data_IF_675421759180
#
_entry.id   IF_675421759180
#
_cell.length_a   1.000
_cell.length_b   1.000
_cell.length_c   1.000
_cell.angle_alpha   90.00
_cell.angle_beta   90.00
_cell.angle_gamma   90.00
#
_symmetry.space_group_name_H-M   'P 1'
#
loop_
_entity.id
_entity.type
_entity.pdbx_description
1 polymer ?
#
# COMPACT_ATOMS: atom_id res chain seq x y z
N UNK A 1 16.15 -19.31 56.53
CA UNK A 1 16.35 -18.83 55.21
C UNK A 1 17.19 -17.90 55.32
N UNK A 2 18.43 -17.59 55.16
CA UNK A 2 19.18 -16.77 55.50
C UNK A 2 19.72 -15.25 55.20
N UNK A 3 19.72 -14.23 55.79
CA UNK A 3 19.62 -12.98 55.62
C UNK A 3 20.02 -12.97 53.90
N UNK A 4 21.49 -13.42 53.58
CA UNK A 4 21.98 -13.42 52.17
C UNK A 4 21.12 -13.77 51.25
N UNK A 5 19.75 -14.84 51.49
CA UNK A 5 19.14 -15.49 50.77
C UNK A 5 18.05 -14.55 50.09
N UNK A 6 17.47 -13.78 51.09
CA UNK A 6 16.70 -12.66 50.80
C UNK A 6 17.55 -11.45 50.44
N UNK A 7 18.08 -11.21 50.41
CA UNK A 7 19.10 -9.67 49.92
C UNK A 7 19.34 -10.32 48.27
N UNK A 8 19.61 -11.36 47.85
CA UNK A 8 19.92 -11.75 47.04
C UNK A 8 18.68 -12.07 45.80
N UNK A 9 17.45 -12.20 46.07
CA UNK A 9 15.84 -12.58 45.67
C UNK A 9 15.79 -11.01 45.67
N UNK A 10 15.61 -10.45 46.22
CA UNK A 10 15.61 -8.91 46.18
C UNK A 10 15.98 -8.14 45.28
N UNK A 11 17.75 -8.64 45.28
CA UNK A 11 18.63 -8.02 43.78
C UNK A 11 17.75 -8.32 42.55
N UNK A 12 18.08 -9.63 42.42
CA UNK A 12 17.22 -10.05 40.89
C UNK A 12 16.09 -9.70 40.73
N UNK A 13 14.77 -9.21 41.62
CA UNK A 13 13.91 -8.69 41.64
C UNK A 13 13.85 -7.20 41.27
N UNK A 14 14.87 -6.60 41.36
CA UNK A 14 14.94 -5.50 41.10
C UNK A 14 15.71 -4.98 39.75
N UNK A 15 16.61 -6.13 39.68
CA UNK A 15 17.39 -6.26 38.12
C UNK A 15 16.84 -6.86 36.88
N UNK A 16 15.79 -7.66 37.41
CA UNK A 16 14.73 -8.31 36.26
C UNK A 16 13.17 -6.87 36.27
N UNK A 17 13.11 -6.32 37.11
CA UNK A 17 12.12 -5.03 36.59
C UNK A 17 12.84 -4.18 35.70
N UNK A 18 14.46 -3.98 36.22
CA UNK A 18 14.89 -2.63 35.18
C UNK A 18 14.88 -3.13 34.31
N UNK A 19 15.42 -4.75 33.70
CA UNK A 19 15.36 -5.00 32.50
C UNK A 19 14.05 -5.37 31.73
N UNK A 20 13.22 -5.56 31.96
CA UNK A 20 11.47 -5.58 32.15
C UNK A 20 11.57 -3.90 31.06
N UNK A 21 11.62 -2.91 31.87
CA UNK A 21 11.61 -1.58 31.83
C UNK A 21 12.35 -1.06 30.72
N UNK A 22 13.45 -1.95 30.54
CA UNK A 22 14.64 -1.27 29.70
C UNK A 22 14.19 -1.64 28.25
N UNK A 23 13.52 -2.97 28.19
CA UNK A 23 13.00 -3.38 26.95
C UNK A 23 11.58 -2.55 26.82
N UNK A 24 10.72 -2.07 27.59
CA UNK A 24 9.42 -1.62 27.20
C UNK A 24 10.43 -0.38 26.57
N UNK A 25 10.32 0.49 26.83
CA UNK A 25 11.41 2.03 27.00
C UNK A 25 11.99 1.59 25.27
N UNK A 26 12.63 0.30 25.15
CA UNK A 26 13.14 0.07 23.29
C UNK A 26 11.89 -0.43 22.77
N UNK A 27 11.14 -0.68 22.65
CA UNK A 27 10.05 -0.86 22.09
C UNK A 27 9.57 0.18 21.68
N UNK A 28 8.66 0.99 22.75
CA UNK A 28 8.51 2.43 22.88
C UNK A 28 8.94 3.22 21.57
N UNK A 29 10.27 3.29 22.10
CA UNK A 29 11.52 3.98 21.31
C UNK A 29 11.39 3.44 19.88
N UNK A 30 11.10 2.65 19.34
CA UNK A 30 10.94 1.74 18.34
C UNK A 30 9.99 1.89 17.58
N UNK A 31 8.95 2.15 17.98
CA UNK A 31 7.31 2.62 17.35
C UNK A 31 7.57 4.17 17.39
N UNK A 32 7.81 4.92 18.16
CA UNK A 32 7.64 6.36 17.87
C UNK A 32 9.04 6.71 17.00
N UNK A 33 9.77 6.01 16.50
CA UNK A 33 11.09 6.10 15.63
C UNK A 33 10.04 5.81 14.19
N UNK A 34 8.71 5.34 13.98
CA UNK A 34 8.40 4.71 13.02
C UNK A 34 7.69 6.45 12.42
N UNK A 35 8.52 6.48 10.80
CA UNK A 35 7.94 7.59 10.07
C UNK A 35 6.17 7.46 10.12
N UNK A 36 5.39 8.66 10.71
CA UNK A 36 4.05 8.87 10.88
C UNK A 36 3.60 8.84 9.25
N UNK A 37 2.76 8.05 9.19
CA UNK A 37 2.20 7.37 7.85
C UNK A 37 2.20 8.76 6.58
N UNK A 38 3.29 9.00 5.70
CA UNK A 38 3.23 10.19 5.07
C UNK A 38 1.78 10.37 4.48
N UNK A 39 1.30 11.21 4.36
CA UNK A 39 0.23 11.53 4.00
C UNK A 39 0.63 11.25 1.95
N UNK A 40 -0.53 10.25 2.24
CA UNK A 40 -1.01 9.20 0.18
C UNK A 40 -0.61 10.89 0.10
N UNK A 41 0.38 10.27 -1.19
CA UNK A 41 0.63 11.28 -2.48
C UNK A 41 -0.23 11.74 -2.91
N UNK A 42 -1.08 12.65 -3.43
CA UNK A 42 -1.43 13.12 -4.49
C UNK A 42 -0.84 13.50 -5.59
N UNK A 43 -1.48 13.42 -7.16
CA UNK A 43 -0.49 14.03 -8.26
C UNK A 43 -1.72 14.97 -8.67
N UNK A 44 -1.16 15.96 -8.77
CA UNK A 44 -1.46 17.64 -9.74
C UNK A 44 -2.28 16.95 -10.71
N UNK A 45 -3.08 17.59 -11.25
CA UNK A 45 -4.12 17.37 -12.11
C UNK A 45 -5.05 16.33 -12.53
N UNK A 46 -4.64 15.17 -11.74
CA UNK A 46 -5.47 13.99 -11.29
C UNK A 46 -5.88 13.88 -10.61
N UNK A 47 -7.46 14.32 -9.95
CA UNK A 47 -7.67 13.91 -9.01
C UNK A 47 -8.45 12.60 -8.50
N UNK A 48 -8.20 11.59 -9.00
CA UNK A 48 -9.03 10.22 -9.27
C UNK A 48 -7.84 9.40 -9.24
N UNK A 49 -6.77 10.03 -9.73
CA UNK A 49 -5.51 9.10 -9.47
C UNK A 49 -5.27 8.79 -8.19
N UNK A 50 -5.16 7.25 -7.76
CA UNK A 50 -4.51 6.80 -6.60
C UNK A 50 -3.26 6.27 -6.35
N UNK A 51 -2.10 6.86 -5.16
CA UNK A 51 -1.26 6.33 -4.69
C UNK A 51 -1.36 4.91 -4.77
N UNK A 52 -0.30 3.90 -5.37
CA UNK A 52 -0.43 2.54 -5.13
C UNK A 52 1.50 2.33 -4.91
N UNK A 53 1.80 1.75 -3.68
CA UNK A 53 3.58 2.05 -3.71
C UNK A 53 3.48 2.10 -2.59
N UNK A 54 5.48 1.44 -2.27
CA UNK A 54 5.75 0.81 -1.24
C UNK A 54 6.74 2.33 -1.02
N UNK A 55 8.00 1.35 -0.18
CA UNK A 55 9.09 2.23 0.54
C UNK A 55 10.22 2.59 -0.56
N UNK A 56 9.98 1.46 -1.72
CA UNK A 56 11.07 1.63 -2.70
C UNK A 56 10.57 2.43 -3.48
N UNK A 57 9.22 3.28 -3.60
CA UNK A 57 8.50 4.01 -5.06
C UNK A 57 7.23 2.99 -5.00
N UNK A 58 6.54 4.10 -6.37
CA UNK A 58 5.02 3.17 -6.62
C UNK A 58 4.47 4.22 -7.81
N UNK A 59 2.99 4.08 -7.75
CA UNK A 59 2.55 4.27 -9.08
C UNK A 59 1.45 4.84 -8.69
N UNK A 60 0.95 5.81 -9.76
CA UNK A 60 -0.34 6.36 -9.46
C UNK A 60 -1.22 5.26 -10.56
N UNK A 61 -2.41 5.10 -9.72
CA UNK A 61 -3.68 4.47 -11.27
C UNK A 61 -5.01 5.30 -10.68
N UNK A 62 -5.23 5.50 -11.91
CA UNK A 62 -6.70 5.76 -12.05
C UNK A 62 -7.39 4.77 -13.41
N UNK A 63 -8.95 4.89 -13.27
CA UNK A 63 -9.77 4.81 -13.92
C UNK A 63 -10.29 6.41 -14.58
N UNK A 64 -9.97 6.22 -16.16
CA UNK A 64 -10.01 7.73 -16.56
C UNK A 64 -11.44 7.81 -17.60
N UNK A 65 -11.80 6.57 -17.79
CA UNK A 65 -13.23 5.59 -18.82
C UNK A 65 -13.62 4.91 -17.97
N UNK A 66 -15.07 4.84 -17.88
CA UNK A 66 -15.85 3.54 -17.17
C UNK A 66 -16.86 3.76 -18.74
N UNK A 67 -17.23 2.55 -18.90
CA UNK A 67 -17.96 2.11 -19.66
C UNK A 67 -18.32 0.42 -19.40
N UNK A 68 -19.11 -0.01 -18.51
CA UNK A 68 -19.01 -1.32 -17.70
C UNK A 68 -19.85 -2.20 -18.84
N UNK A 69 -18.60 -3.37 -18.93
CA UNK A 69 -17.48 -4.12 -18.58
C UNK A 69 -16.39 -3.80 -18.68
N UNK A 70 -16.29 -2.82 -19.70
CA UNK A 70 -15.03 -1.98 -20.00
C UNK A 70 -14.38 -0.99 -19.63
N UNK A 71 -13.16 -0.73 -19.01
CA UNK A 71 -12.64 0.32 -18.43
C UNK A 71 -10.94 0.92 -18.84
N UNK A 72 -11.22 2.18 -19.39
CA UNK A 72 -9.73 2.43 -19.55
C UNK A 72 -9.03 2.95 -18.19
N UNK A 73 -7.63 2.40 -17.79
CA UNK A 73 -7.25 2.16 -16.57
C UNK A 73 -5.69 3.25 -17.13
N UNK A 74 -4.78 4.32 -16.14
CA UNK A 74 -3.75 5.15 -16.57
C UNK A 74 -3.46 4.31 -15.34
N UNK A 75 -1.74 4.03 -15.72
CA UNK A 75 -0.23 3.85 -14.45
C UNK A 75 0.06 5.32 -14.75
N UNK A 76 0.70 5.80 -14.02
CA UNK A 76 1.61 7.04 -13.93
C UNK A 76 2.70 6.76 -13.21
N UNK A 77 4.35 7.03 -13.48
CA UNK A 77 5.04 7.88 -12.19
C UNK A 77 4.63 8.29 -11.27
N UNK A 78 5.25 8.61 -10.32
CA UNK A 78 5.64 9.38 -9.04
C UNK A 78 5.30 10.86 -9.94
N UNK A 79 6.18 11.27 -10.64
CA UNK A 79 6.47 12.72 -11.46
C UNK A 79 5.10 12.94 -12.25
N UNK A 80 3.97 11.75 -12.66
CA UNK A 80 2.98 11.94 -13.42
C UNK A 80 3.09 11.27 -14.97
N UNK A 81 4.15 11.16 -15.20
CA UNK A 81 4.28 10.56 -16.54
C UNK A 81 3.42 9.41 -16.62
N UNK A 82 2.95 8.48 -17.80
CA UNK A 82 2.25 7.71 -18.14
C UNK A 82 3.50 6.64 -18.12
N UNK A 83 3.19 5.31 -17.81
CA UNK A 83 4.23 4.56 -17.10
C UNK A 83 3.18 3.41 -18.38
N UNK A 84 1.81 2.96 -18.27
CA UNK A 84 1.18 1.83 -18.99
C UNK A 84 -0.54 2.36 -18.75
N UNK A 85 -1.05 2.36 -20.27
CA UNK A 85 -2.58 2.15 -20.03
C UNK A 85 -3.00 1.31 -21.02
N UNK A 86 -4.07 1.22 -21.15
CA UNK A 86 -5.17 0.39 -21.48
C UNK A 86 -6.50 0.17 -21.29
N UNK A 87 -7.05 -0.75 -22.19
CA UNK A 87 -8.64 -1.03 -21.50
C UNK A 87 -8.33 -2.38 -21.02
N UNK A 88 -9.39 -2.49 -19.53
CA UNK A 88 -9.55 -4.07 -19.11
C UNK A 88 -10.62 -3.80 -19.22
N UNK A 89 -11.13 -5.14 -19.02
CA UNK A 89 -12.81 -5.61 -19.58
C UNK A 89 -12.81 -6.53 -17.78
N UNK A 90 -13.61 -6.24 -17.10
CA UNK A 90 -13.72 -6.74 -15.62
C UNK A 90 -15.45 -6.86 -15.24
N UNK A 91 -15.57 -7.71 -15.21
CA UNK A 91 -16.93 -8.54 -15.17
C UNK A 91 -16.99 -9.17 -13.53
N UNK A 92 -17.77 -9.12 -12.50
CA UNK A 92 -17.73 -10.17 -11.12
C UNK A 92 -19.31 -10.45 -11.12
N UNK A 93 -19.54 -11.93 -10.42
CA UNK A 93 -20.34 -12.63 -10.01
C UNK A 93 -21.87 -11.53 -9.68
N UNK A 94 -21.57 -10.49 -8.56
CA UNK A 94 -22.16 -9.96 -8.45
C UNK A 94 -22.58 -8.32 -9.20
N UNK A 95 -22.15 -8.29 -10.04
CA UNK A 95 -22.62 -7.46 -11.11
C UNK A 95 -22.27 -6.05 -10.86
N UNK A 96 -20.99 -5.96 -9.83
CA UNK A 96 -20.59 -4.30 -9.44
C UNK A 96 -19.64 -4.25 -10.42
N UNK A 97 -19.54 -2.40 -11.01
CA UNK A 97 -18.54 -2.14 -11.55
C UNK A 97 -17.27 -2.11 -10.68
N UNK A 98 -16.05 -2.15 -11.86
CA UNK A 98 -14.51 -1.65 -11.34
C UNK A 98 -14.56 -0.40 -10.55
N UNK A 99 -14.11 -0.42 -9.85
CA UNK A 99 -13.84 1.18 -8.89
C UNK A 99 -12.45 0.86 -8.30
N UNK A 100 -12.07 2.04 -8.02
CA UNK A 100 -10.29 2.54 -7.28
C UNK A 100 -10.66 1.54 -6.18
N UNK A 101 -11.68 1.46 -5.26
CA UNK A 101 -11.65 0.57 -4.11
C UNK A 101 -10.96 -0.58 -4.06
N UNK A 102 -11.22 -1.17 -4.92
CA UNK A 102 -11.08 -2.65 -5.80
C UNK A 102 -9.42 -2.97 -6.44
N UNK A 103 -9.33 -1.54 -7.11
CA UNK A 103 -7.89 -1.71 -7.78
C UNK A 103 -6.67 -1.68 -6.70
N UNK A 104 -6.38 -3.20 -6.40
CA UNK A 104 -4.64 -2.97 -5.17
C UNK A 104 -3.66 -2.25 -5.98
N UNK A 105 -2.68 -3.20 -7.19
CA UNK A 105 -1.96 -2.67 -7.97
C UNK A 105 -1.87 -2.46 -9.07
N UNK A 106 -0.99 -2.09 -10.03
CA UNK A 106 -0.49 -2.32 -11.96
C UNK A 106 0.89 -2.82 -11.87
N UNK A 107 1.45 -3.54 -13.41
CA UNK A 107 2.20 -3.93 -13.22
C UNK A 107 2.15 -4.24 -14.97
N UNK A 108 3.57 -4.08 -15.97
CA UNK A 108 3.77 -4.34 -16.87
C UNK A 108 2.65 -5.28 -18.06
N UNK A 109 1.72 -4.12 -17.91
CA UNK A 109 0.27 -4.18 -18.84
C UNK A 109 -0.89 -4.55 -17.92
N UNK A 110 -1.03 -4.94 -16.95
CA UNK A 110 -1.50 -5.24 -15.97
C UNK A 110 -2.42 -4.80 -14.73
N UNK A 111 -3.40 -4.80 -14.70
CA UNK A 111 -4.53 -4.66 -13.45
C UNK A 111 -4.55 -5.79 -12.46
N UNK A 112 -4.37 -5.50 -11.04
CA UNK A 112 -4.48 -6.57 -10.18
C UNK A 112 -6.25 -5.93 -9.08
N UNK A 113 -7.14 -6.46 -9.19
CA UNK A 113 -8.48 -6.26 -7.99
C UNK A 113 -8.75 -7.41 -7.10
N UNK A 114 -8.28 -8.71 -7.86
CA UNK A 114 -8.85 -9.91 -7.20
C UNK A 114 -7.89 -11.17 -7.70
N UNK A 115 -8.40 -11.22 -9.30
CA UNK A 115 -7.01 -11.81 -9.85
C UNK A 115 -6.32 -10.73 -10.78
N UNK A 116 -5.37 -10.84 -11.93
CA UNK A 116 -4.72 -10.30 -12.77
C UNK A 116 -5.72 -10.01 -14.07
N UNK A 117 -6.04 -8.80 -14.43
CA UNK A 117 -6.65 -8.55 -15.50
C UNK A 117 -5.59 -7.93 -16.74
N UNK A 118 -5.45 -8.60 -17.85
CA UNK A 118 -4.32 -8.01 -18.91
C UNK A 118 -5.28 -6.26 -19.66
N UNK A 119 -4.18 -5.53 -19.29
CA UNK A 119 -4.79 -4.51 -20.21
C UNK A 119 -4.06 -4.35 -21.35
N UNK A 120 -5.18 -4.08 -22.60
CA UNK A 120 -5.25 -4.40 -23.95
C UNK A 120 -4.50 -2.93 -23.70
N UNK A 121 -3.15 -2.96 -24.77
CA UNK A 121 -2.38 -1.93 -25.41
C UNK A 121 -3.53 -1.19 -26.27
N UNK A 122 -3.34 0.09 -26.04
CA UNK A 122 -4.42 1.10 -27.08
C UNK A 122 -2.73 1.51 -27.69
N UNK A 123 -2.37 0.47 -28.33
CA UNK A 123 -2.06 0.96 -29.90
C UNK A 123 -2.44 1.04 -31.04
N UNK A 124 -3.93 1.19 -31.04
CA UNK A 124 -4.80 1.75 -32.32
C UNK A 124 -5.31 3.04 -31.52
N UNK A 125 -4.88 3.93 -32.07
CA UNK A 125 -5.93 4.87 -32.82
C UNK A 125 -6.91 4.69 -34.18
N UNK A 126 -7.20 2.92 -34.45
CA UNK A 126 -7.67 2.34 -35.71
C UNK A 126 -9.10 3.19 -35.15
N UNK A 127 -9.51 4.21 -35.95
CA UNK A 127 -11.27 4.75 -35.79
C UNK A 127 -11.44 4.00 -37.21
N UNK A 128 -12.69 3.44 -37.39
CA UNK A 128 -13.30 3.09 -38.46
C UNK A 128 -13.20 4.15 -39.38
#
# INVERSE_FOLDING_TARGET
>A
MTRSMQVWKWLNHVLSAIGVLAIIALVTLFISLRPSNPSTPVLPGHPDAVWRGAQDGGFFIEITQSNPPDYFVQVRYEHGDIYSEGWVRFQTPDGKPLTMARVNSADDGYVYVDSYLPMTANKEGARP
#
